data_IF_901531480019
#
_entry.id   IF_901531480019
#
_cell.length_a   1.000
_cell.length_b   1.000
_cell.length_c   1.000
_cell.angle_alpha   90.00
_cell.angle_beta   90.00
_cell.angle_gamma   90.00
#
_symmetry.space_group_name_H-M   'P 1'
#
loop_
_entity.id
_entity.type
_entity.pdbx_description
1 polymer ?
#
# COMPACT_ATOMS: atom_id res chain seq x y z
N UNK A 1 -1.45 8.59 -15.26
CA UNK A 1 -1.13 7.81 -14.33
C UNK A 1 -1.77 6.72 -13.80
N UNK A 2 -1.71 5.58 -13.85
CA UNK A 2 -2.68 4.73 -13.02
C UNK A 2 -2.79 4.61 -11.47
N UNK A 3 -4.35 4.93 -10.87
CA UNK A 3 -4.21 4.71 -9.24
C UNK A 3 -4.76 3.90 -9.20
N UNK A 4 -3.90 3.21 -7.78
CA UNK A 4 -4.15 2.23 -7.28
C UNK A 4 -4.65 1.99 -5.93
N UNK A 5 -5.61 1.19 -5.43
CA UNK A 5 -5.28 0.91 -4.21
C UNK A 5 -5.26 -0.51 -4.08
N UNK A 6 -4.53 -1.06 -2.38
CA UNK A 6 -4.09 -2.38 -2.49
C UNK A 6 -4.96 -2.87 -1.30
N UNK A 7 -5.12 -3.78 -1.71
CA UNK A 7 -5.95 -4.32 -0.42
C UNK A 7 -5.74 -5.71 0.02
N UNK A 8 -5.10 -6.21 1.14
CA UNK A 8 -4.06 -7.15 1.79
C UNK A 8 -2.93 -6.60 2.05
N UNK A 9 -1.88 -5.79 3.27
CA UNK A 9 -0.61 -5.49 3.18
C UNK A 9 -0.12 -6.02 4.20
N UNK A 10 -0.49 -7.59 4.64
CA UNK A 10 0.81 -8.37 5.01
C UNK A 10 1.84 -8.96 4.62
N UNK A 11 2.13 -9.62 5.29
CA UNK A 11 3.74 -10.36 5.18
C UNK A 11 4.17 -9.77 3.10
N UNK A 12 3.26 -10.73 2.44
CA UNK A 12 3.27 -10.57 1.17
C UNK A 12 2.86 -9.31 0.34
N UNK A 13 2.30 -8.91 1.22
CA UNK A 13 1.21 -7.74 0.95
C UNK A 13 2.26 -6.09 0.59
N UNK A 14 3.06 -6.41 1.71
CA UNK A 14 3.97 -5.22 1.82
C UNK A 14 5.42 -4.82 0.66
N UNK A 15 5.79 -6.21 -0.03
CA UNK A 15 6.10 -5.88 -1.32
C UNK A 15 5.56 -5.54 -2.97
N UNK A 16 4.06 -5.67 -2.99
CA UNK A 16 3.58 -5.16 -3.52
C UNK A 16 3.68 -3.60 -3.67
N UNK A 17 3.33 -3.39 -2.48
CA UNK A 17 3.00 -2.11 -2.09
C UNK A 17 4.39 -1.16 -1.81
N UNK A 18 5.05 -1.41 -2.27
CA UNK A 18 6.99 -0.85 -2.19
C UNK A 18 6.93 -0.86 -3.85
N UNK A 19 7.05 -1.77 -4.79
CA UNK A 19 6.64 -1.70 -5.95
C UNK A 19 5.80 -1.16 -7.15
N UNK A 20 4.57 -0.87 -6.32
CA UNK A 20 3.31 0.19 -6.79
C UNK A 20 3.83 1.43 -6.61
N UNK A 21 4.80 1.40 -5.34
CA UNK A 21 4.73 3.13 -4.95
C UNK A 21 6.63 3.26 -5.73
N UNK A 22 6.83 2.42 -5.65
CA UNK A 22 8.11 3.26 -6.82
C UNK A 22 7.86 3.49 -8.16
N UNK A 23 6.81 2.49 -9.01
CA UNK A 23 6.56 2.63 -10.11
C UNK A 23 6.25 3.58 -10.81
N UNK A 24 6.80 4.59 -12.07
CA UNK A 24 6.59 5.78 -12.66
C UNK A 24 4.90 5.67 -13.10
N UNK A 25 4.67 4.64 -13.68
CA UNK A 25 3.87 4.29 -14.38
C UNK A 25 2.48 4.25 -13.55
N UNK A 26 2.17 3.83 -12.33
CA UNK A 26 1.43 4.44 -11.39
C UNK A 26 1.37 4.91 -10.04
N UNK A 27 0.71 5.72 -9.42
CA UNK A 27 0.54 6.18 -7.89
C UNK A 27 -0.06 4.83 -7.17
N UNK A 28 0.17 4.49 -6.38
CA UNK A 28 -0.20 3.60 -5.02
C UNK A 28 -1.48 5.14 -4.19
N UNK A 29 -2.59 4.87 -4.13
CA UNK A 29 -2.90 6.24 -3.29
C UNK A 29 -3.67 5.68 -1.96
N UNK A 30 -3.72 4.11 -1.59
CA UNK A 30 -4.24 3.49 -0.71
C UNK A 30 -3.88 2.26 -0.48
N UNK A 31 -4.23 1.50 0.55
CA UNK A 31 -4.42 0.44 1.72
C UNK A 31 -5.11 -0.01 2.56
N UNK A 32 -5.53 -0.98 2.21
CA UNK A 32 -6.57 -1.91 3.13
C UNK A 32 -6.06 -3.15 3.85
N UNK A 33 -5.80 -3.06 5.64
CA UNK A 33 -5.64 -4.55 5.43
C UNK A 33 -6.82 -4.76 6.57
N UNK A 34 -7.26 -6.66 6.92
CA UNK A 34 -8.19 -6.74 7.70
C UNK A 34 -7.53 -6.77 9.44
N UNK A 35 -6.47 -6.70 9.22
CA UNK A 35 -5.67 -6.24 10.29
C UNK A 35 -5.40 -4.46 10.22
N UNK A 36 -6.14 -3.68 11.54
CA UNK A 36 -5.79 -2.71 11.53
C UNK A 36 -5.05 -1.97 11.81
N UNK A 37 -4.07 -2.99 12.73
CA UNK A 37 -2.59 -1.85 12.82
C UNK A 37 -1.52 -2.34 11.79
N UNK A 38 -1.89 -3.48 11.12
CA UNK A 38 -1.08 -3.68 10.36
C UNK A 38 -1.46 -2.57 8.98
N UNK A 39 -2.81 -2.29 8.67
CA UNK A 39 -2.98 -1.23 7.89
C UNK A 39 -2.09 0.01 7.78
N UNK A 40 -2.44 0.29 9.18
CA UNK A 40 -1.57 1.86 9.75
C UNK A 40 -0.21 1.80 9.21
N UNK A 41 0.41 0.44 9.89
CA UNK A 41 1.83 0.56 9.98
C UNK A 41 2.56 0.84 8.86
N UNK A 42 1.52 -0.16 7.84
CA UNK A 42 2.11 -0.48 5.88
C UNK A 42 1.83 1.17 5.64
N UNK A 43 0.74 1.90 5.94
CA UNK A 43 0.35 3.37 5.38
C UNK A 43 1.51 4.44 6.20
N UNK A 44 1.64 4.61 6.97
CA UNK A 44 2.89 5.29 7.68
C UNK A 44 3.92 5.03 7.04
N UNK A 45 4.60 4.06 7.13
CA UNK A 45 5.45 3.86 6.34
C UNK A 45 5.55 4.30 4.78
N UNK A 46 4.86 3.72 3.94
CA UNK A 46 4.79 4.00 2.41
C UNK A 46 4.02 6.02 2.24
N UNK A 47 3.78 6.89 3.33
CA UNK A 47 3.05 7.87 3.31
C UNK A 47 2.25 7.66 2.52
N UNK A 48 0.87 6.93 2.55
CA UNK A 48 -0.29 6.49 1.97
C UNK A 48 -1.36 6.70 3.28
N UNK A 49 -2.98 6.58 2.09
CA UNK A 49 -4.11 6.49 2.86
C UNK A 49 -4.24 5.40 3.85
N UNK A 50 -4.91 4.77 4.89
CA UNK A 50 -4.79 3.32 5.58
C UNK A 50 -6.85 3.53 5.33
#
# INVERSE_FOLDING_TARGET
>A
MLKIGLVGVGHLGRFHAEKLKSNPLCQLVGIYDSNPECCKSVAEEFNLTA
#
